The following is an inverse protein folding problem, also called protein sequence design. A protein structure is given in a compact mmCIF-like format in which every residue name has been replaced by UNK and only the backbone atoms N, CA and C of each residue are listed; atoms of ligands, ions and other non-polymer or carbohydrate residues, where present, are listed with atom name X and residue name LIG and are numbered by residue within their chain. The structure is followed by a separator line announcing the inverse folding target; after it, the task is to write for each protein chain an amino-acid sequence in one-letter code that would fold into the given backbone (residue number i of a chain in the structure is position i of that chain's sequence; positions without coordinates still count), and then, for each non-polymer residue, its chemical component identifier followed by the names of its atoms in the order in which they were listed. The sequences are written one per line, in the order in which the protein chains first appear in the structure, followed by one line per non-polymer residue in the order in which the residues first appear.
data_IF_242441960577
#
_entry.id   IF_242441960577
#
_cell.length_a   1.000
_cell.length_b   1.000
_cell.length_c   1.000
_cell.angle_alpha   90.00
_cell.angle_beta   90.00
_cell.angle_gamma   90.00
#
_symmetry.space_group_name_H-M   'P 1'
#
loop_
_entity.id
_entity.type
_entity.pdbx_description
1 polymer ?
#
# COMPACT_ATOMS: atom_id res chain seq x y z
N UNK A 1 70.40 33.94 -16.67
CA UNK A 1 69.96 34.68 -15.34
C UNK A 1 70.09 36.06 -15.63
N UNK A 2 70.44 36.97 -17.02
CA UNK A 2 70.12 38.38 -16.79
C UNK A 2 68.87 38.98 -17.38
N UNK A 3 68.93 38.12 -18.21
CA UNK A 3 67.29 38.12 -19.00
C UNK A 3 65.95 38.37 -17.81
N UNK A 4 65.75 37.40 -17.02
CA UNK A 4 64.74 37.75 -16.12
C UNK A 4 64.94 38.42 -15.03
N UNK A 5 65.91 39.11 -14.38
CA UNK A 5 66.71 40.29 -14.25
C UNK A 5 65.74 41.59 -14.55
N UNK A 6 66.38 41.76 -15.62
CA UNK A 6 65.89 43.12 -16.43
C UNK A 6 64.10 42.84 -16.97
N UNK A 7 63.45 42.22 -17.13
CA UNK A 7 62.36 41.76 -17.33
C UNK A 7 61.50 42.30 -15.88
N UNK A 8 61.65 41.44 -14.86
CA UNK A 8 61.64 41.86 -12.93
C UNK A 8 61.34 43.91 -12.84
N UNK A 9 62.97 44.07 -13.22
CA UNK A 9 63.32 45.43 -13.07
C UNK A 9 62.09 46.61 -13.69
N UNK A 10 61.86 46.06 -15.09
CA UNK A 10 61.19 47.21 -15.94
C UNK A 10 59.37 46.87 -15.67
N UNK A 11 59.10 45.87 -14.34
CA UNK A 11 57.52 45.52 -14.51
C UNK A 11 57.67 46.23 -13.11
N UNK A 12 58.88 47.15 -12.77
CA UNK A 12 58.79 47.72 -11.43
C UNK A 12 58.15 49.38 -11.93
N UNK A 13 58.41 50.09 -12.87
CA UNK A 13 58.16 50.91 -13.02
C UNK A 13 57.49 52.01 -14.10
N UNK A 14 56.41 50.92 -14.08
CA UNK A 14 55.06 51.69 -15.12
C UNK A 14 53.72 51.30 -14.52
N UNK A 15 52.85 51.82 -13.99
CA UNK A 15 51.66 51.51 -14.01
C UNK A 15 51.13 50.13 -13.23
N UNK A 16 51.67 49.26 -13.47
CA UNK A 16 50.93 47.97 -12.05
C UNK A 16 50.89 48.13 -10.87
N UNK A 17 52.52 48.74 -10.74
CA UNK A 17 52.30 48.87 -8.71
C UNK A 17 51.29 49.65 -8.01
N UNK A 18 50.21 50.12 -8.62
CA UNK A 18 49.09 50.83 -7.88
C UNK A 18 47.76 49.19 -8.27
N UNK A 19 48.10 49.02 -9.34
CA UNK A 19 46.83 48.00 -9.32
C UNK A 19 46.63 46.26 -8.70
N UNK A 20 48.11 46.01 -8.20
CA UNK A 20 48.37 45.16 -7.81
C UNK A 20 47.64 44.65 -6.42
N UNK A 21 47.17 45.85 -5.39
CA UNK A 21 46.68 45.41 -4.51
C UNK A 21 45.27 45.49 -4.84
N UNK A 22 44.65 46.29 -5.85
CA UNK A 22 43.39 46.06 -6.06
C UNK A 22 43.00 44.71 -6.44
N UNK A 23 44.19 43.74 -7.75
CA UNK A 23 43.49 42.73 -8.48
C UNK A 23 43.31 41.91 -7.29
N UNK A 24 44.44 41.98 -5.85
CA UNK A 24 44.74 40.95 -4.79
C UNK A 24 43.00 41.11 -3.96
N UNK A 25 42.52 42.14 -4.36
CA UNK A 25 41.34 42.56 -3.20
C UNK A 25 40.37 41.79 -4.22
N UNK A 26 39.98 41.80 -5.37
CA UNK A 26 39.29 41.37 -6.49
C UNK A 26 39.41 39.61 -6.19
N UNK A 27 40.72 38.85 -6.54
CA UNK A 27 41.13 37.54 -6.40
C UNK A 27 40.44 36.90 -5.14
N UNK A 28 40.90 37.78 -3.86
CA UNK A 28 40.33 37.53 -2.40
C UNK A 28 38.63 37.69 -2.46
N UNK A 29 38.10 38.43 -2.85
CA UNK A 29 36.60 38.64 -3.06
C UNK A 29 36.14 37.14 -4.06
N UNK A 30 37.02 36.45 -5.09
CA UNK A 30 36.82 35.16 -5.74
C UNK A 30 36.71 34.56 -4.98
N UNK A 31 37.87 34.03 -4.42
CA UNK A 31 38.33 33.18 -3.60
C UNK A 31 37.00 32.92 -2.49
N UNK A 32 37.06 34.37 -1.88
CA UNK A 32 35.47 33.80 -1.03
C UNK A 32 34.35 33.86 -1.50
N UNK A 33 34.04 33.88 -2.21
CA UNK A 33 32.60 33.36 -3.06
C UNK A 33 32.87 32.18 -3.68
N UNK A 34 33.92 31.67 -4.02
CA UNK A 34 33.99 30.21 -4.46
C UNK A 34 34.00 29.64 -3.07
N UNK A 35 34.72 29.59 -1.81
CA UNK A 35 34.86 29.12 -0.56
C UNK A 35 33.16 29.14 -0.12
N UNK A 36 32.55 30.35 -0.12
CA UNK A 36 30.50 30.40 0.24
C UNK A 36 30.21 29.36 -0.74
N UNK A 37 30.45 28.97 -2.21
CA UNK A 37 29.90 29.06 -2.73
C UNK A 37 30.20 26.85 -2.83
N UNK A 38 31.00 26.40 -2.50
CA UNK A 38 31.84 25.23 -2.75
C UNK A 38 31.56 24.91 -1.21
N UNK A 39 30.86 25.22 -0.21
CA UNK A 39 30.67 24.97 1.09
C UNK A 39 29.18 25.10 0.71
N UNK A 40 28.45 23.99 -0.46
CA UNK A 40 27.38 23.90 -0.26
C UNK A 40 27.08 22.87 0.87
N UNK A 41 26.42 23.01 2.15
CA UNK A 41 25.79 21.92 2.70
C UNK A 41 24.81 21.73 1.48
N UNK A 42 25.31 19.94 1.64
CA UNK A 42 23.60 19.30 1.15
C UNK A 42 22.44 19.66 0.72
N UNK A 43 22.13 19.86 -0.27
CA UNK A 43 21.32 20.97 -0.73
C UNK A 43 20.18 20.57 0.13
N UNK A 44 19.62 21.49 0.71
CA UNK A 44 18.59 21.29 1.95
C UNK A 44 17.31 20.55 1.18
N UNK A 45 16.95 20.64 -0.14
CA UNK A 45 16.11 20.11 -0.76
C UNK A 45 16.02 18.58 -1.11
N UNK A 46 17.43 18.19 -1.07
CA UNK A 46 18.28 16.28 -1.42
C UNK A 46 17.69 15.48 -0.13
N UNK A 47 18.31 16.65 1.39
CA UNK A 47 18.10 15.66 2.65
C UNK A 47 16.54 16.05 2.99
N UNK A 48 15.22 17.00 2.20
CA UNK A 48 14.26 17.02 2.21
C UNK A 48 13.59 15.66 1.24
N UNK A 49 13.58 15.75 0.48
CA UNK A 49 13.40 14.18 -0.47
C UNK A 49 14.05 13.11 -0.08
N UNK A 50 14.82 13.14 0.51
CA UNK A 50 15.51 11.54 1.07
C UNK A 50 14.44 11.40 2.54
N UNK A 51 14.39 12.21 3.58
CA UNK A 51 13.63 12.15 4.55
C UNK A 51 11.74 11.93 4.20
N UNK A 52 11.80 12.80 3.00
CA UNK A 52 10.16 12.78 2.45
C UNK A 52 10.41 11.27 1.97
N UNK A 53 10.53 10.51 1.44
CA UNK A 53 10.58 9.28 0.91
C UNK A 53 10.63 8.04 1.69
N UNK A 54 11.88 8.27 2.84
CA UNK A 54 11.63 7.76 3.99
C UNK A 54 10.48 7.50 4.73
N UNK A 55 9.86 9.22 4.85
CA UNK A 55 8.53 9.02 5.70
C UNK A 55 7.49 8.90 4.70
N UNK A 56 7.35 8.45 3.30
CA UNK A 56 6.64 7.76 2.32
C UNK A 56 6.60 6.34 2.35
N UNK A 57 8.22 6.27 2.75
CA UNK A 57 8.37 4.39 2.49
C UNK A 57 7.88 4.00 3.68
N UNK A 58 7.61 4.80 4.77
CA UNK A 58 7.49 4.23 6.36
C UNK A 58 6.07 4.21 6.31
N UNK A 59 4.92 5.10 5.43
CA UNK A 59 3.77 5.16 5.60
C UNK A 59 3.18 4.30 4.50
N UNK A 60 3.59 3.98 3.65
CA UNK A 60 3.79 2.70 2.27
C UNK A 60 3.98 1.26 2.77
N UNK A 61 4.88 1.50 3.72
CA UNK A 61 5.02 0.17 4.75
C UNK A 61 4.03 -0.02 5.69
N UNK A 62 3.21 1.39 6.20
CA UNK A 62 1.92 0.69 7.17
C UNK A 62 0.58 0.64 6.23
N UNK A 63 0.68 0.77 5.10
CA UNK A 63 -0.21 0.38 4.74
C UNK A 63 0.22 -0.89 4.01
N UNK A 64 -1.13 -1.92 4.44
CA UNK A 64 -1.15 -3.34 3.82
C UNK A 64 -1.21 -3.56 2.19
N UNK A 65 -0.30 -4.25 1.73
CA UNK A 65 -0.22 -4.17 0.50
C UNK A 65 -1.71 -4.65 -0.16
N UNK A 66 -1.79 -3.27 -1.35
CA UNK A 66 -3.05 -3.52 -2.55
C UNK A 66 -3.07 -4.81 -3.19
N UNK A 67 -4.31 -4.96 -3.10
CA UNK A 67 -4.15 -6.34 -4.35
C UNK A 67 -4.50 -5.71 -5.90
N UNK A 68 -3.57 -5.50 -6.13
CA UNK A 68 -3.26 -4.77 -7.65
C UNK A 68 -3.86 -6.19 -9.27
N UNK A 69 -4.09 -6.93 -8.49
CA UNK A 69 -4.20 -8.43 -9.30
C UNK A 69 -3.48 -9.40 -10.04
N UNK A 70 -2.00 -9.07 -10.04
CA UNK A 70 -0.83 -9.62 -10.51
C UNK A 70 -0.66 -10.95 -8.88
N UNK A 71 -1.20 -10.79 -7.94
CA UNK A 71 -0.97 -11.69 -7.04
C UNK A 71 -0.85 -13.09 -7.13
N UNK A 72 0.10 -13.92 -6.98
CA UNK A 72 -0.16 -15.05 -6.96
C UNK A 72 -1.10 -15.36 -5.65
N UNK A 73 -1.59 -17.00 -5.57
CA UNK A 73 -2.63 -17.41 -4.96
C UNK A 73 -2.06 -17.75 -3.51
N UNK A 74 -1.08 -17.93 -3.51
CA UNK A 74 -0.15 -17.98 -1.98
C UNK A 74 -0.16 -16.68 -1.71
N UNK A 75 0.58 -15.54 -2.00
CA UNK A 75 0.19 -14.27 -1.58
C UNK A 75 -0.83 -13.82 -1.53
N UNK A 76 -2.01 -13.79 -2.07
CA UNK A 76 -3.55 -13.60 -2.04
C UNK A 76 -4.18 -14.52 -0.58
N UNK A 77 -3.73 -15.62 -0.23
CA UNK A 77 -3.42 -16.33 0.66
C UNK A 77 -2.99 -15.92 2.29
N UNK A 78 -2.10 -15.21 1.93
CA UNK A 78 -1.44 -14.96 2.66
C UNK A 78 -1.88 -13.32 3.56
N UNK A 79 -2.52 -12.86 2.62
CA UNK A 79 -2.93 -11.29 2.86
C UNK A 79 -3.79 -10.60 4.34
N UNK A 80 -3.06 -10.05 4.67
CA UNK A 80 -4.10 -10.10 6.20
C UNK A 80 -5.41 -9.97 6.12
N UNK A 81 -5.88 -9.30 4.92
CA UNK A 81 -7.15 -8.74 4.58
C UNK A 81 -8.17 -10.40 4.58
N UNK A 82 -7.65 -11.23 3.60
CA UNK A 82 -8.35 -11.78 3.33
C UNK A 82 -8.05 -13.24 4.68
N UNK A 83 -7.23 -13.20 5.27
CA UNK A 83 -7.28 -14.19 6.37
C UNK A 83 -8.15 -13.71 7.89
N UNK A 84 -8.27 -11.82 7.78
CA UNK A 84 -9.26 -11.45 8.71
C UNK A 84 -10.67 -12.06 8.09
N UNK A 85 -11.14 -12.28 6.83
CA UNK A 85 -12.20 -12.91 6.85
C UNK A 85 -13.06 -14.07 7.46
N UNK A 86 -12.10 -15.38 7.30
CA UNK A 86 -12.00 -16.77 8.61
C UNK A 86 -11.94 -15.94 9.79
N UNK A 87 -11.31 -14.94 10.49
CA UNK A 87 -11.19 -14.71 11.93
C UNK A 87 -12.43 -14.02 12.14
N UNK A 88 -13.08 -13.07 11.45
CA UNK A 88 -14.23 -12.95 11.53
C UNK A 88 -15.55 -13.86 11.54
N UNK A 89 -14.95 -14.60 10.84
CA UNK A 89 -16.42 -15.49 10.94
C UNK A 89 -16.32 -16.20 12.13
N UNK A 90 -15.32 -16.57 12.31
CA UNK A 90 -14.81 -17.72 13.82
C UNK A 90 -15.10 -17.13 14.70
N UNK A 91 -14.72 -15.92 15.25
CA UNK A 91 -15.28 -15.29 16.12
C UNK A 91 -17.13 -14.14 16.23
N UNK A 92 -17.74 -14.67 15.33
CA UNK A 92 -19.32 -15.10 15.12
C UNK A 92 -19.29 -16.27 15.75
N UNK A 93 -19.09 -17.58 15.11
CA UNK A 93 -19.42 -18.52 15.31
C UNK A 93 -19.34 -19.28 16.93
N UNK A 94 -18.16 -18.47 17.55
CA UNK A 94 -17.65 -18.76 19.10
C UNK A 94 -18.48 -17.59 20.22
N UNK A 95 -19.18 -16.95 19.35
CA UNK A 95 -20.10 -15.89 19.97
C UNK A 95 -18.94 -14.52 20.47
N UNK A 96 -18.24 -14.33 20.34
CA UNK A 96 -17.06 -13.35 20.93
C UNK A 96 -16.96 -12.20 20.18
N UNK A 97 -17.40 -12.38 18.87
CA UNK A 97 -18.02 -11.29 17.56
C UNK A 97 -16.52 -10.52 17.03
N UNK A 98 -14.96 -10.88 17.31
CA UNK A 98 -13.76 -11.28 17.66
C UNK A 98 -13.54 -10.33 15.91
N UNK A 99 -13.35 -9.50 15.61
CA UNK A 99 -13.27 -8.90 14.04
C UNK A 99 -14.97 -8.77 13.03
N UNK A 100 -15.65 -9.16 13.62
CA UNK A 100 -17.34 -8.69 12.97
C UNK A 100 -17.87 -7.89 13.68
N UNK A 101 -17.68 -6.81 14.87
CA UNK A 101 -17.93 -5.99 15.59
C UNK A 101 -18.79 -5.06 14.72
N UNK A 102 -18.45 -4.61 14.03
CA UNK A 102 -18.51 -3.48 12.69
C UNK A 102 -19.83 -4.22 11.93
N UNK A 103 -19.66 -5.48 11.19
CA UNK A 103 -20.73 -6.18 9.95
C UNK A 103 -21.92 -6.00 11.23
N UNK A 104 -21.79 -6.62 12.77
CA UNK A 104 -22.86 -6.87 13.51
C UNK A 104 -23.56 -5.24 13.80
N UNK A 105 -22.55 -4.33 14.18
CA UNK A 105 -23.55 -3.09 14.32
C UNK A 105 -23.65 -2.85 12.94
N UNK A 106 -23.74 -2.83 11.99
CA UNK A 106 -24.68 -1.98 10.64
C UNK A 106 -25.90 -3.02 10.80
N UNK A 107 -25.99 -4.27 11.18
CA UNK A 107 -26.92 -5.21 11.12
C UNK A 107 -28.11 -4.37 11.84
N UNK A 108 -27.59 -4.22 13.10
CA UNK A 108 -28.53 -3.39 13.83
C UNK A 108 -28.79 -2.22 13.65
N UNK A 109 -28.47 -1.64 13.25
CA UNK A 109 -28.69 -0.29 12.79
C UNK A 109 -29.51 -0.16 11.36
N UNK A 110 -29.70 -1.65 10.19
CA UNK A 110 -30.05 -1.50 9.46
C UNK A 110 -30.94 -2.72 9.04
N UNK A 111 -32.02 -2.96 8.83
CA UNK A 111 -32.54 -4.31 8.56
C UNK A 111 -32.20 -4.47 7.01
N UNK A 112 -31.41 -5.46 6.78
CA UNK A 112 -31.07 -5.96 5.08
C UNK A 112 -31.15 -7.35 4.87
N UNK A 113 -32.04 -7.77 4.70
CA UNK A 113 -32.04 -9.28 4.51
C UNK A 113 -30.93 -9.68 3.53
N UNK A 114 -30.36 -9.15 3.03
CA UNK A 114 -29.22 -9.19 1.87
C UNK A 114 -27.54 -9.12 2.88
N UNK A 115 -27.60 -8.21 3.71
CA UNK A 115 -26.47 -8.14 4.60
C UNK A 115 -26.20 -7.94 5.58
N UNK A 116 -25.05 -8.80 6.27
CA UNK A 116 -25.26 -9.57 7.87
C UNK A 116 -24.52 -10.89 7.66
N UNK A 117 -24.23 -11.32 9.16
CA UNK A 117 -23.60 -12.56 9.43
C UNK A 117 -24.93 -13.26 9.69
N UNK A 118 -26.12 -12.72 10.38
CA UNK A 118 -27.55 -13.69 9.97
C UNK A 118 -28.05 -14.18 9.02
N UNK A 119 -28.10 -13.45 8.14
CA UNK A 119 -28.72 -13.87 6.80
C UNK A 119 -28.22 -15.28 5.90
N UNK A 120 -27.66 -16.36 6.65
CA UNK A 120 -27.74 -17.79 6.88
C UNK A 120 -27.52 -18.50 7.79
N UNK A 121 -28.02 -20.02 7.89
CA UNK A 121 -27.71 -20.59 9.27
C UNK A 121 -26.20 -20.17 9.63
N UNK A 122 -26.26 -20.05 11.00
CA UNK A 122 -24.23 -19.85 11.22
C UNK A 122 -23.59 -21.23 10.51
N UNK A 123 -24.33 -22.71 10.86
CA UNK A 123 -23.42 -23.55 10.72
C UNK A 123 -22.65 -23.01 9.13
N UNK A 124 -22.91 -22.27 7.70
CA UNK A 124 -22.52 -22.07 7.05
C UNK A 124 -21.42 -21.78 6.95
N UNK A 125 -20.92 -20.79 8.53
CA UNK A 125 -19.23 -20.10 8.01
C UNK A 125 -17.91 -21.49 9.14
N UNK A 126 -18.98 -22.54 9.21
CA UNK A 126 -17.86 -23.53 9.52
C UNK A 126 -17.48 -23.82 8.61
N UNK A 127 -17.56 -24.01 7.52
CA UNK A 127 -17.22 -24.81 5.83
C UNK A 127 -15.70 -23.54 5.72
N UNK A 128 -15.50 -24.20 5.12
CA UNK A 128 -14.06 -23.98 4.26
C UNK A 128 -14.89 -22.69 3.29
N UNK A 129 -13.78 -21.47 2.96
CA UNK A 129 -14.35 -20.68 1.67
C UNK A 129 -13.68 -21.36 0.44
N UNK A 130 -13.82 -21.07 -0.47
CA UNK A 130 -13.23 -20.36 -1.52
C UNK A 130 -13.24 -19.17 -1.87
N UNK A 131 -11.99 -18.32 -2.76
CA UNK A 131 -11.83 -17.11 -2.52
C UNK A 131 -11.73 -16.96 -4.61
N UNK A 132 -12.92 -16.62 -4.86
CA UNK A 132 -13.20 -16.45 -6.61
C UNK A 132 -12.53 -15.14 -6.88
N UNK A 133 -12.64 -14.10 -6.10
CA UNK A 133 -12.20 -13.18 -6.97
C UNK A 133 -11.83 -11.92 -5.82
N UNK A 134 -11.09 -11.09 -5.86
CA UNK A 134 -10.43 -10.04 -4.67
C UNK A 134 -10.01 -8.73 -5.45
N UNK A 135 -10.29 -7.48 -4.87
CA UNK A 135 -9.97 -6.56 -5.42
C UNK A 135 -9.47 -5.31 -3.86
N UNK A 136 -8.94 -4.33 -4.53
CA UNK A 136 -9.12 -3.09 -3.48
C UNK A 136 -10.46 -2.63 -4.09
N UNK A 137 -10.78 -2.12 -2.89
CA UNK A 137 -12.14 -1.48 -2.54
C UNK A 137 -11.82 0.17 -3.02
N UNK A 138 -12.90 0.85 -3.62
CA UNK A 138 -13.26 2.35 -3.72
C UNK A 138 -12.60 3.31 -2.53
N UNK A 139 -13.61 2.92 -1.32
CA UNK A 139 -13.51 3.10 -0.25
C UNK A 139 -12.74 2.46 0.61
N UNK A 140 -11.47 2.31 0.14
CA UNK A 140 -10.71 1.73 0.73
C UNK A 140 -10.75 -0.17 1.61
N UNK A 141 -9.54 -0.97 2.41
CA UNK A 141 -9.37 -1.94 2.07
C UNK A 141 -10.14 -2.49 1.25
N UNK A 142 -10.10 -3.95 1.13
CA UNK A 142 -10.06 -4.70 0.47
C UNK A 142 -11.66 -5.67 0.49
N UNK A 143 -12.33 -5.99 -0.90
CA UNK A 143 -13.30 -6.72 -0.96
C UNK A 143 -12.90 -8.06 -2.01
N UNK A 144 -13.79 -9.08 -1.83
CA UNK A 144 -13.71 -10.58 -1.53
C UNK A 144 -14.90 -11.21 -1.65
N UNK A 145 -15.06 -11.82 -3.04
CA UNK A 145 -16.26 -12.60 -3.59
C UNK A 145 -15.57 -14.00 -2.95
N UNK A 146 -16.18 -14.50 -1.98
CA UNK A 146 -16.43 -15.72 -1.60
C UNK A 146 -17.62 -17.09 -1.58
N UNK A 147 -17.11 -18.47 -1.85
CA UNK A 147 -17.99 -19.34 -2.12
C UNK A 147 -17.73 -20.51 -0.61
N UNK A 148 -18.73 -21.14 -0.42
CA UNK A 148 -18.49 -22.03 0.94
C UNK A 148 -18.42 -23.17 0.73
N UNK A 149 -17.42 -24.04 0.54
CA UNK A 149 -17.06 -25.46 -0.03
C UNK A 149 -18.54 -26.35 0.35
N UNK A 150 -18.75 -26.59 1.44
CA UNK A 150 -19.78 -27.26 1.86
C UNK A 150 -21.13 -27.24 1.47
N UNK A 151 -21.27 -25.98 1.37
CA UNK A 151 -22.47 -25.43 0.73
C UNK A 151 -22.22 -24.38 -0.80
N UNK A 152 -22.14 -25.07 -1.63
CA UNK A 152 -21.57 -23.82 -3.24
C UNK A 152 -22.51 -23.68 -3.32
N UNK A 153 -23.57 -22.92 -2.96
CA UNK A 153 -24.65 -22.66 -3.54
C UNK A 153 -24.99 -20.91 -4.09
N UNK A 154 -23.76 -20.53 -3.26
CA UNK A 154 -23.80 -18.76 -3.22
C UNK A 154 -22.71 -18.33 -3.11
N UNK A 155 -22.68 -16.83 -3.43
CA UNK A 155 -21.43 -16.18 -3.42
C UNK A 155 -21.76 -15.12 -2.55
N UNK A 156 -20.49 -15.20 -1.59
CA UNK A 156 -21.17 -13.65 -0.62
C UNK A 156 -19.66 -12.93 -1.04
N UNK A 157 -20.48 -11.69 -0.88
CA UNK A 157 -19.50 -10.34 -1.13
C UNK A 157 -18.63 -9.91 0.53
N UNK A 158 -17.46 -10.32 0.79
CA UNK A 158 -17.31 -9.83 1.92
C UNK A 158 -16.22 -8.48 2.14
N UNK A 159 -16.98 -7.13 2.42
CA UNK A 159 -15.68 -6.48 2.80
C UNK A 159 -14.47 -5.91 4.11
N UNK A 160 -13.39 -6.32 3.84
CA UNK A 160 -12.40 -6.09 4.72
C UNK A 160 -11.51 -4.61 4.96
N UNK A 161 -12.05 -3.80 6.20
CA UNK A 161 -10.99 -2.61 6.23
C UNK A 161 -9.95 -2.80 7.16
N UNK A 162 -8.84 -2.17 7.65
CA UNK A 162 -8.16 -1.88 8.20
C UNK A 162 -8.16 -0.27 8.74
N UNK A 163 -8.42 -0.67 10.27
CA UNK A 163 -8.54 0.28 10.93
C UNK A 163 -7.51 1.46 11.13
N UNK A 164 -7.39 2.84 11.08
CA UNK A 164 -6.36 3.54 11.34
C UNK A 164 -5.92 3.58 12.64
N UNK A 165 -4.73 3.57 13.07
CA UNK A 165 -4.33 3.50 14.38
C UNK A 165 -3.70 2.21 14.77
N UNK A 166 -4.08 1.52 15.74
CA UNK A 166 -3.95 0.39 15.92
C UNK A 166 -3.74 -0.90 14.88
N UNK A 167 -3.85 -0.30 13.52
CA UNK A 167 -3.50 -1.48 12.78
C UNK A 167 -4.62 -2.59 12.39
N UNK A 168 -5.84 -2.49 13.27
CA UNK A 168 -6.89 -3.89 13.23
C UNK A 168 -7.59 -3.99 12.39
N UNK A 169 -7.78 -5.13 11.25
CA UNK A 169 -8.87 -5.27 10.44
C UNK A 169 -10.20 -5.76 11.50
N UNK A 170 -11.33 -5.25 10.51
CA UNK A 170 -12.43 -5.22 10.41
C UNK A 170 -13.12 -5.82 9.38
N UNK A 171 -14.23 -6.78 9.80
CA UNK A 171 -15.25 -6.94 8.23
C UNK A 171 -16.28 -5.96 8.30
N UNK A 172 -16.35 -5.38 7.74
CA UNK A 172 -17.25 -4.03 7.54
C UNK A 172 -18.87 -4.80 6.80
N UNK A 173 -18.54 -5.41 5.93
CA UNK A 173 -19.56 -6.01 5.28
C UNK A 173 -19.36 -7.36 4.48
N UNK A 174 -20.64 -8.03 4.87
CA UNK A 174 -20.65 -9.18 4.57
C UNK A 174 -22.25 -9.77 4.18
N UNK A 175 -22.37 -10.10 2.62
CA UNK A 175 -24.02 -9.91 2.01
C UNK A 175 -23.92 -10.82 0.48
N UNK A 176 -24.98 -11.07 0.13
CA UNK A 176 -25.48 -12.05 -0.25
C UNK A 176 -25.73 -12.04 -1.88
N UNK A 177 -24.75 -10.65 -2.08
CA UNK A 177 -24.53 -10.08 -3.28
C UNK A 177 -23.32 -10.83 -4.15
N UNK A 178 -24.00 -11.49 -5.09
CA UNK A 178 -22.89 -12.20 -6.03
C UNK A 178 -22.02 -11.05 -6.66
N UNK A 179 -21.61 -11.02 -7.61
CA UNK A 179 -20.29 -10.67 -8.16
C UNK A 179 -21.10 -9.94 -9.25
N UNK A 180 -20.83 -8.49 -9.74
CA UNK A 180 -21.10 -7.93 -10.54
C UNK A 180 -21.86 -8.97 -11.66
N UNK A 181 -23.09 -8.19 -12.43
CA UNK A 181 -23.82 -9.07 -13.47
C UNK A 181 -22.53 -10.16 -14.72
N UNK A 182 -21.51 -9.06 -15.34
CA UNK A 182 -20.15 -9.76 -16.41
C UNK A 182 -19.55 -10.66 -15.39
N UNK A 183 -19.34 -10.61 -13.98
CA UNK A 183 -18.79 -11.91 -13.68
C UNK A 183 -19.82 -12.80 -13.21
N UNK A 184 -20.88 -13.00 -13.09
CA UNK A 184 -21.77 -14.17 -12.80
C UNK A 184 -21.82 -15.17 -13.79
N UNK A 185 -21.85 -14.79 -14.93
CA UNK A 185 -21.73 -16.11 -15.95
C UNK A 185 -20.72 -16.68 -15.97
N UNK A 186 -19.83 -16.18 -15.93
CA UNK A 186 -17.84 -16.74 -15.75
C UNK A 186 -17.94 -17.49 -14.59
N UNK A 187 -18.65 -17.13 -13.22
CA UNK A 187 -18.91 -17.43 -12.31
C UNK A 187 -19.35 -18.88 -12.43
N UNK A 188 -20.65 -19.06 -13.15
CA UNK A 188 -21.62 -19.68 -13.30
C UNK A 188 -20.96 -21.71 -14.14
N UNK A 189 -19.99 -21.24 -14.89
CA UNK A 189 -19.37 -21.72 -15.70
C UNK A 189 -17.89 -22.35 -14.73
N UNK A 190 -17.55 -21.12 -14.15
CA UNK A 190 -16.04 -22.04 -13.61
C UNK A 190 -16.93 -22.70 -12.33
N UNK A 191 -17.27 -22.90 -11.88
CA UNK A 191 -18.38 -23.53 -10.49
C UNK A 191 -19.00 -24.77 -11.55
N UNK A 192 -19.34 -25.11 -12.49
CA UNK A 192 -19.96 -26.09 -12.87
C UNK A 192 -18.80 -26.69 -13.34
N UNK A 193 -18.21 -26.61 -14.32
CA UNK A 193 -16.66 -27.07 -14.43
C UNK A 193 -16.00 -27.83 -13.35
N UNK A 194 -15.98 -27.29 -11.95
CA UNK A 194 -14.86 -27.80 -10.92
C UNK A 194 -15.57 -28.83 -10.41
N UNK A 195 -17.07 -28.38 -10.34
CA UNK A 195 -18.00 -29.41 -9.45
C UNK A 195 -17.68 -31.16 -10.15
N UNK A 196 -18.07 -30.97 -11.91
CA UNK A 196 -17.99 -31.75 -13.02
C UNK A 196 -16.58 -32.54 -13.38
N UNK A 197 -15.77 -31.98 -12.97
CA UNK A 197 -14.14 -32.38 -12.88
C UNK A 197 -14.04 -33.10 -11.59
N UNK A 198 -14.59 -33.17 -10.77
CA UNK A 198 -14.13 -33.37 -9.02
C UNK A 198 -12.69 -33.01 -8.46
N UNK A 199 -12.01 -31.88 -9.43
CA UNK A 199 -11.25 -31.04 -8.90
C UNK A 199 -11.29 -30.17 -8.33
N UNK A 200 -11.81 -30.19 -7.26
CA UNK A 200 -11.45 -28.79 -6.27
C UNK A 200 -10.32 -28.26 -5.91
N UNK A 201 -9.26 -27.75 -7.02
CA UNK A 201 -8.11 -27.46 -6.78
C UNK A 201 -7.76 -26.22 -5.89
N UNK A 202 -8.25 -25.75 -5.24
CA UNK A 202 -8.69 -24.72 -4.46
C UNK A 202 -7.68 -23.95 -3.23
N UNK A 203 -7.05 -23.16 -3.28
CA UNK A 203 -6.84 -22.52 -2.01
C UNK A 203 -8.09 -23.05 -0.66
N UNK A 204 -7.40 -23.56 -0.45
CA UNK A 204 -9.05 -23.63 1.13
C UNK A 204 -8.26 -22.60 1.92
N UNK A 205 -10.01 -21.87 2.93
CA UNK A 205 -9.34 -21.24 4.06
C UNK A 205 -10.38 -21.54 5.23
#
# INVERSE_FOLDING_TARGET
MKIFTDIIKKFRSSIFAEYVPMLLVILAFFAITFFITDRNPLNKGELSKIKIAEVIRKLEAEEPPRITGNETDEETRNNPYIKHIRTALNGYLDGSNTGAEEVIALEEAGNSDECGLDIVDKLYYKSKFFLYSVADNDYGGVQAYIVFVDKPDRIFWAWVYKLGGDGKYSLRGFCKSGPPDELREKFTQTMVSLIERGEIKFSLF
#
